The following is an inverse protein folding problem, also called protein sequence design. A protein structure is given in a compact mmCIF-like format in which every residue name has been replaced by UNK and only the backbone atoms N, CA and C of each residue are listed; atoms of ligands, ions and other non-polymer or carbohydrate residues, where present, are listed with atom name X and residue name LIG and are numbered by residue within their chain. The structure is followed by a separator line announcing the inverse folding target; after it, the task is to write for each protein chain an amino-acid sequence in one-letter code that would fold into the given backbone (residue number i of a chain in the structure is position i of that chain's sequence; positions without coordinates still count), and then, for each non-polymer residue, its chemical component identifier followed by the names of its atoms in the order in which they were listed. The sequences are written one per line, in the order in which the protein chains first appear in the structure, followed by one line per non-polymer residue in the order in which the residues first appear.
data_IF_195699492129
#
_entry.id   IF_195699492129
#
_cell.length_a   1.000
_cell.length_b   1.000
_cell.length_c   1.000
_cell.angle_alpha   90.00
_cell.angle_beta   90.00
_cell.angle_gamma   90.00
#
_symmetry.space_group_name_H-M   'P 1'
#
loop_
_entity.id
_entity.type
_entity.pdbx_description
1 polymer ?
#
# COMPACT_ATOMS: atom_id res chain seq x y z
N UNK A 1 9.87 15.97 13.24
CA UNK A 1 10.22 15.49 12.08
C UNK A 1 9.98 15.59 10.99
N UNK A 2 9.94 15.81 10.19
CA UNK A 2 8.87 15.88 9.23
C UNK A 2 9.39 14.70 8.35
N UNK A 3 8.60 13.74 7.82
CA UNK A 3 8.79 12.33 7.02
C UNK A 3 9.35 12.99 5.69
N UNK A 4 10.46 11.60 5.60
CA UNK A 4 11.26 11.95 4.61
C UNK A 4 11.02 12.49 3.42
N UNK A 5 11.45 13.03 2.56
CA UNK A 5 10.86 13.63 1.34
C UNK A 5 10.03 14.44 0.74
N UNK A 6 9.72 15.00 2.13
CA UNK A 6 7.60 15.17 2.09
C UNK A 6 7.85 16.37 1.56
N UNK A 7 8.55 17.38 1.32
CA UNK A 7 8.78 18.39 0.44
C UNK A 7 8.69 18.29 -1.05
N UNK A 8 9.56 16.74 -1.16
CA UNK A 8 9.17 16.55 -2.89
C UNK A 8 7.69 16.18 -3.16
N UNK A 9 7.06 15.44 -2.31
CA UNK A 9 5.87 14.64 -2.52
C UNK A 9 4.67 15.57 -2.31
N UNK A 10 5.00 17.00 -1.60
CA UNK A 10 4.22 18.01 -2.14
C UNK A 10 4.15 18.52 -3.42
N UNK A 11 5.66 18.42 -3.87
CA UNK A 11 5.85 18.99 -5.34
C UNK A 11 5.37 18.58 -5.97
N UNK A 12 4.51 16.72 -5.98
CA UNK A 12 4.27 16.07 -7.12
C UNK A 12 2.78 15.84 -6.99
N UNK A 13 2.06 17.23 -6.54
CA UNK A 13 0.27 17.48 -6.29
C UNK A 13 0.48 18.80 -6.08
N UNK A 14 -0.88 19.40 -6.89
CA UNK A 14 -0.83 20.87 -6.70
C UNK A 14 -1.57 21.09 -5.30
N UNK A 15 -2.19 20.21 -4.23
CA UNK A 15 -2.64 20.47 -3.33
C UNK A 15 -2.23 19.78 -1.91
N UNK A 16 -1.77 20.06 -0.98
CA UNK A 16 -1.38 19.05 0.00
C UNK A 16 -2.84 18.23 0.75
N UNK A 17 -3.90 18.32 0.27
CA UNK A 17 -4.93 17.60 0.50
C UNK A 17 -5.06 16.56 -0.46
N UNK A 18 -4.75 17.02 -2.13
CA UNK A 18 -4.63 16.14 -3.21
C UNK A 18 -3.58 15.28 -2.53
N UNK A 19 -2.66 15.30 -1.93
CA UNK A 19 -1.44 14.20 -1.49
C UNK A 19 -1.92 13.52 -0.52
N UNK A 20 -2.66 14.20 0.53
CA UNK A 20 -3.37 12.67 1.79
C UNK A 20 -4.20 12.49 0.83
N UNK A 21 -4.81 12.66 -0.36
CA UNK A 21 -5.77 11.71 -0.61
C UNK A 21 -5.24 10.50 -1.47
N UNK A 22 -4.43 10.85 -2.37
CA UNK A 22 -3.57 10.11 -3.24
C UNK A 22 -2.85 8.86 -1.99
N UNK A 23 -2.41 8.95 -1.27
CA UNK A 23 -1.28 8.34 -0.27
C UNK A 23 -2.52 7.44 0.28
N UNK A 24 -3.63 7.72 0.55
CA UNK A 24 -4.60 7.50 1.70
C UNK A 24 -5.29 5.96 0.63
N UNK A 25 -5.46 6.33 -0.87
CA UNK A 25 -6.10 5.69 -1.74
C UNK A 25 -5.41 4.44 -1.85
N UNK A 26 -3.88 4.90 -2.13
CA UNK A 26 -2.29 3.83 -2.22
C UNK A 26 -2.48 2.94 -1.37
N UNK A 27 -2.38 3.41 0.22
CA UNK A 27 -2.59 2.83 1.29
C UNK A 27 -3.56 1.87 1.60
N UNK A 28 -4.43 2.22 1.31
CA UNK A 28 -6.05 1.20 1.11
C UNK A 28 -5.63 -0.06 0.17
N UNK A 29 -5.30 0.43 -1.29
CA UNK A 29 -4.98 -0.65 -2.45
C UNK A 29 -3.56 -1.43 -2.07
N UNK A 30 -2.57 -1.12 -1.57
CA UNK A 30 -1.53 -1.88 -0.69
C UNK A 30 -2.37 -2.93 0.25
N UNK A 31 -3.09 -2.63 0.97
CA UNK A 31 -2.99 -3.77 2.21
C UNK A 31 -4.21 -4.53 1.80
N UNK A 32 -5.02 -4.05 0.56
CA UNK A 32 -6.21 -4.93 -0.31
C UNK A 32 -5.58 -6.31 -0.22
N UNK A 33 -4.42 -5.77 -1.09
CA UNK A 33 -3.89 -6.84 -2.17
C UNK A 33 -2.50 -7.45 -1.25
N UNK A 34 -2.30 -7.10 0.20
CA UNK A 34 -1.11 -7.52 1.23
C UNK A 34 0.13 -7.44 0.09
N UNK A 35 0.33 -5.93 -0.46
CA UNK A 35 1.54 -5.36 -0.71
C UNK A 35 1.99 -5.49 -1.96
N UNK A 36 1.55 -6.83 -2.68
CA UNK A 36 1.74 -7.91 -3.80
C UNK A 36 1.76 -6.71 -5.20
N UNK A 37 0.98 -5.49 -4.91
CA UNK A 37 0.84 -4.89 -6.23
C UNK A 37 1.53 -3.63 -6.09
N UNK A 38 2.45 -3.55 -5.05
CA UNK A 38 3.42 -2.64 -4.82
C UNK A 38 4.19 -2.33 -5.69
N UNK A 39 4.80 -1.14 -6.46
CA UNK A 39 5.88 -1.03 -7.32
C UNK A 39 7.26 -0.93 -6.77
N UNK A 40 7.40 -0.94 -5.58
CA UNK A 40 8.87 -1.11 -5.01
C UNK A 40 9.65 -2.16 -5.30
N UNK A 41 11.10 -2.23 -5.97
CA UNK A 41 11.87 -3.63 -5.76
C UNK A 41 12.17 -3.62 -4.43
N UNK A 42 12.66 -4.88 -4.25
CA UNK A 42 12.90 -5.63 -2.83
C UNK A 42 14.19 -4.81 -1.59
N UNK A 43 14.88 -4.00 -2.74
CA UNK A 43 15.53 -3.59 -2.19
C UNK A 43 15.54 -2.18 -1.26
N UNK A 44 14.20 -1.66 -2.14
CA UNK A 44 13.42 -0.59 -2.24
C UNK A 44 12.65 -0.42 -0.86
N UNK A 45 12.16 -1.46 -0.57
CA UNK A 45 11.17 -1.76 0.62
C UNK A 45 11.62 -0.80 2.14
N UNK A 46 10.47 0.05 2.37
CA UNK A 46 10.81 0.21 3.57
C UNK A 46 10.62 -0.68 4.96
N UNK A 47 11.59 -0.72 5.56
CA UNK A 47 12.15 -1.50 6.67
C UNK A 47 11.76 -1.40 7.82
N UNK A 48 11.57 -1.68 9.10
CA UNK A 48 11.61 -1.78 9.99
C UNK A 48 12.27 -3.13 10.82
N UNK A 49 13.09 -2.14 11.92
CA UNK A 49 13.74 -2.95 12.79
C UNK A 49 13.56 -3.36 14.29
N UNK A 50 13.40 -4.55 14.20
CA UNK A 50 12.89 -5.47 15.19
C UNK A 50 14.03 -6.39 15.67
N UNK A 51 13.85 -7.01 17.38
CA UNK A 51 14.81 -7.48 18.09
C UNK A 51 15.18 -8.50 16.90
N UNK A 52 14.62 -9.12 16.04
CA UNK A 52 14.30 -10.58 15.12
C UNK A 52 15.35 -10.21 13.60
N UNK A 53 15.69 -8.62 13.52
CA UNK A 53 16.12 -8.16 12.74
C UNK A 53 15.77 -7.19 11.35
N UNK A 54 15.82 -6.86 10.41
CA UNK A 54 15.17 -6.06 9.32
C UNK A 54 14.07 -6.76 8.67
N UNK A 55 12.60 -6.51 9.09
CA UNK A 55 11.65 -7.05 8.51
C UNK A 55 11.13 -5.73 7.93
N UNK A 56 10.15 -6.10 6.35
CA UNK A 56 9.16 -4.68 5.77
C UNK A 56 8.53 -4.31 6.85
N UNK A 57 8.19 -3.00 6.67
CA UNK A 57 7.28 -1.94 7.87
C UNK A 57 6.00 -2.59 6.98
N UNK A 58 5.25 -2.80 8.53
CA UNK A 58 3.72 -2.94 8.10
C UNK A 58 2.96 -1.55 7.61
N UNK A 59 3.45 -1.01 7.92
CA UNK A 59 2.41 0.76 7.64
C UNK A 59 2.29 0.82 6.03
N UNK A 60 1.45 0.55 5.99
CA UNK A 60 1.09 0.95 4.27
C UNK A 60 1.52 2.34 3.43
N UNK A 61 1.24 3.45 4.72
CA UNK A 61 1.32 4.82 4.22
C UNK A 61 2.80 5.12 3.86
N UNK A 62 3.63 3.99 4.67
CA UNK A 62 4.81 4.51 4.46
C UNK A 62 5.21 3.71 2.97
N UNK A 63 4.51 2.40 2.96
CA UNK A 63 4.86 2.26 1.50
C UNK A 63 4.67 3.21 -0.18
N UNK A 64 3.12 3.87 0.20
CA UNK A 64 2.60 4.81 -0.38
C UNK A 64 3.29 5.73 -0.45
N UNK A 65 3.98 6.55 0.22
CA UNK A 65 4.79 7.88 0.47
C UNK A 65 5.98 7.61 -0.35
N UNK A 66 6.90 6.36 -0.27
CA UNK A 66 8.27 6.05 -0.91
C UNK A 66 7.64 5.47 -2.51
N UNK A 67 6.41 5.12 -2.97
CA UNK A 67 6.02 4.38 -4.14
C UNK A 67 5.83 5.72 -5.30
N UNK A 68 5.40 6.93 -4.30
CA UNK A 68 5.27 7.99 -5.04
C UNK A 68 6.18 9.21 -5.13
N UNK A 69 7.27 8.83 -4.37
CA UNK A 69 9.26 9.09 -4.98
C UNK A 69 9.14 8.62 -6.18
N UNK A 70 9.40 7.47 -6.35
CA UNK A 70 9.68 6.93 -7.93
C UNK A 70 9.12 7.38 -8.75
N UNK A 71 8.05 7.76 -8.54
CA UNK A 71 7.11 8.42 -9.93
C UNK A 71 6.88 7.37 -10.90
N UNK A 72 6.84 6.02 -10.53
CA UNK A 72 6.10 4.92 -11.16
C UNK A 72 4.61 4.53 -11.26
N UNK A 73 3.65 5.76 -10.45
CA UNK A 73 2.60 6.17 -10.38
C UNK A 73 2.19 7.16 -10.88
N UNK A 74 1.02 6.78 -11.86
CA UNK A 74 0.06 8.34 -12.83
C UNK A 74 -0.93 8.50 -11.35
N UNK A 75 -0.67 9.89 -11.42
CA UNK A 75 -1.52 10.87 -10.58
C UNK A 75 -2.46 11.12 -11.41
N UNK A 76 -3.98 11.78 -11.24
CA UNK A 76 -4.67 12.48 -12.34
C UNK A 76 -6.17 12.01 -11.84
N UNK A 77 -6.85 12.79 -12.45
CA UNK A 77 -8.68 12.73 -12.31
C UNK A 77 -9.09 12.09 -13.56
N UNK A 78 -10.15 11.16 -13.48
CA UNK A 78 -10.99 10.61 -14.53
C UNK A 78 -9.81 9.20 -14.96
N UNK A 79 -8.75 9.33 -14.65
CA UNK A 79 -7.80 8.08 -15.49
C UNK A 79 -8.79 6.58 -15.76
N UNK A 80 -9.09 6.26 -14.93
CA UNK A 80 -9.64 4.81 -15.22
C UNK A 80 -11.01 4.88 -14.46
N UNK A 81 -12.15 4.51 -14.62
CA UNK A 81 -13.55 4.07 -14.26
C UNK A 81 -12.79 3.02 -12.61
N UNK A 82 -13.42 3.43 -11.77
CA UNK A 82 -13.22 2.91 -10.30
C UNK A 82 -13.18 1.28 -10.27
N UNK A 83 -14.48 0.84 -11.15
CA UNK A 83 -14.87 -0.69 -10.82
C UNK A 83 -14.02 -1.31 -11.85
N UNK A 84 -14.15 -0.57 -13.26
CA UNK A 84 -13.12 -1.42 -13.63
C UNK A 84 -11.36 -1.92 -13.26
N UNK A 85 -10.87 -0.63 -12.94
CA UNK A 85 -9.47 -0.25 -11.96
C UNK A 85 -9.57 -1.75 -10.80
N UNK A 86 -10.63 -1.91 -10.44
CA UNK A 86 -11.09 -2.56 -9.07
C UNK A 86 -11.12 -4.11 -9.55
N UNK A 87 -11.84 -4.25 -10.49
CA UNK A 87 -11.58 -5.89 -11.24
C UNK A 87 -10.02 -5.89 -12.05
N UNK A 88 -9.72 -5.26 -12.52
CA UNK A 88 -8.58 -5.25 -13.29
C UNK A 88 -7.64 -6.13 -12.32
N UNK A 89 -7.19 -5.03 -10.95
CA UNK A 89 -6.52 -5.68 -10.06
C UNK A 89 -7.21 -6.98 -9.15
N UNK A 90 -7.96 -7.19 -8.72
CA UNK A 90 -8.82 -8.01 -8.30
C UNK A 90 -8.21 -9.15 -9.00
N UNK A 91 -7.74 -9.12 -10.50
CA UNK A 91 -7.89 -10.53 -11.96
C UNK A 91 -6.07 -10.62 -11.53
N UNK A 92 -5.44 -9.16 -11.63
CA UNK A 92 -3.88 -9.14 -11.47
C UNK A 92 -3.19 -9.65 -10.18
N UNK A 93 -3.84 -9.82 -8.93
CA UNK A 93 -3.49 -9.68 -7.55
C UNK A 93 -4.35 -10.58 -6.82
N UNK A 94 -4.53 -11.89 -7.67
CA UNK A 94 -5.83 -12.59 -6.62
C UNK A 94 -5.48 -12.99 -5.17
N UNK A 95 -6.52 -12.18 -4.40
CA UNK A 95 -6.72 -12.26 -2.83
C UNK A 95 -6.56 -14.24 -2.24
N UNK A 96 -5.50 -14.07 -1.33
CA UNK A 96 -5.58 -15.40 -1.01
C UNK A 96 -6.84 -15.40 0.22
N UNK A 97 -7.49 -15.94 -0.01
CA UNK A 97 -9.36 -15.88 0.86
C UNK A 97 -8.44 -16.68 2.05
N UNK A 98 -8.54 -16.11 3.72
CA UNK A 98 -7.87 -17.11 4.59
C UNK A 98 -8.62 -17.77 4.92
N UNK A 99 -8.17 -19.39 4.57
CA UNK A 99 -9.34 -20.70 5.06
C UNK A 99 -9.94 -20.14 6.46
N UNK A 100 -11.39 -19.96 6.82
CA UNK A 100 -11.97 -20.28 7.49
C UNK A 100 -11.36 -21.12 8.85
N UNK A 101 -10.77 -20.80 9.66
CA UNK A 101 -10.28 -21.43 10.58
C UNK A 101 -11.30 -22.33 11.42
N UNK A 102 -11.52 -23.39 11.29
CA UNK A 102 -12.75 -24.50 11.71
C UNK A 102 -12.28 -24.35 13.02
N UNK A 103 -13.46 -23.81 13.67
CA UNK A 103 -14.19 -24.18 15.10
C UNK A 103 -12.95 -25.14 15.76
N UNK A 104 -12.27 -25.60 16.42
CA UNK A 104 -11.49 -26.53 17.04
C UNK A 104 -11.40 -26.64 17.94
N UNK A 105 -11.30 -25.70 18.86
CA UNK A 105 -11.56 -25.41 20.23
C UNK A 105 -12.67 -25.24 21.25
N UNK A 106 -13.95 -26.09 20.61
CA UNK A 106 -14.98 -25.74 21.52
C UNK A 106 -15.82 -26.84 22.00
N UNK A 107 -14.88 -28.13 21.78
CA UNK A 107 -14.80 -29.18 22.63
C UNK A 107 -14.08 -29.52 23.74
N UNK A 108 -13.48 -28.64 24.35
CA UNK A 108 -13.01 -28.81 26.23
C UNK A 108 -12.89 -27.85 27.16
N UNK A 109 -13.95 -27.86 27.46
CA UNK A 109 -14.65 -27.64 28.60
C UNK A 109 -16.02 -28.69 29.52
#
# INVERSE_FOLDING_TARGET
MAEPGFDHLLSLTDSKYRLTVVVAKRAQHLLRYQFKNSVLEPAEWPKMRTLEGEKPDPNAVTWAMQELQTNRLSLGEGLVPEDRLSRMLDQMYPREIPEPVADRDRDRD
#
